data_IF_847886774850
#
_entry.id   IF_847886774850
#
_cell.length_a   1.000
_cell.length_b   1.000
_cell.length_c   1.000
_cell.angle_alpha   90.00
_cell.angle_beta   90.00
_cell.angle_gamma   90.00
#
_symmetry.space_group_name_H-M   'P 1'
#
loop_
_entity.id
_entity.type
_entity.pdbx_description
1 polymer ?
#
# COMPACT_ATOMS: atom_id res chain seq x y z
N UNK A 1 -17.09 74.17 15.10
CA UNK A 1 -18.83 74.18 15.88
C UNK A 1 -19.84 72.75 15.52
N UNK A 2 -20.59 73.03 16.06
CA UNK A 2 -21.80 71.44 15.33
C UNK A 2 -21.26 70.48 16.25
N UNK A 3 -21.84 69.54 17.14
CA UNK A 3 -22.95 69.46 18.13
C UNK A 3 -23.77 68.67 17.41
N UNK A 4 -24.04 67.84 18.54
CA UNK A 4 -25.54 66.88 19.12
C UNK A 4 -25.69 65.59 18.54
N UNK A 5 -25.64 64.24 18.74
CA UNK A 5 -27.02 63.98 19.38
C UNK A 5 -27.74 62.74 18.69
N UNK A 6 -27.81 61.36 19.24
CA UNK A 6 -28.00 60.30 18.82
C UNK A 6 -29.70 60.29 18.42
N UNK A 7 -30.34 59.62 17.63
CA UNK A 7 -31.40 58.63 17.19
C UNK A 7 -32.10 57.49 16.88
N UNK A 8 -32.19 56.92 17.71
CA UNK A 8 -32.77 55.26 17.24
C UNK A 8 -33.96 55.17 17.15
N UNK A 9 -34.62 54.63 15.97
CA UNK A 9 -35.96 54.55 15.12
C UNK A 9 -35.90 53.02 14.22
N UNK A 10 -36.46 51.96 14.62
CA UNK A 10 -38.29 52.31 14.97
C UNK A 10 -38.60 51.78 13.26
N UNK A 11 -38.56 50.41 12.74
CA UNK A 11 -38.93 50.18 11.93
C UNK A 11 -39.50 48.21 12.27
N UNK A 12 -39.97 48.21 13.26
CA UNK A 12 -40.70 46.99 13.75
C UNK A 12 -42.28 46.79 13.37
N UNK A 13 -42.31 46.21 12.41
CA UNK A 13 -43.57 45.76 11.77
C UNK A 13 -43.57 45.49 10.31
N UNK A 14 -44.10 43.88 10.24
CA UNK A 14 -44.48 43.44 8.79
C UNK A 14 -44.09 42.97 7.64
N UNK A 15 -43.16 42.04 7.72
CA UNK A 15 -43.23 41.28 6.69
C UNK A 15 -43.21 39.62 6.80
N UNK A 16 -43.61 38.86 5.85
CA UNK A 16 -43.56 37.32 5.25
C UNK A 16 -42.97 36.36 6.22
N UNK A 17 -43.80 35.78 6.58
CA UNK A 17 -44.15 34.21 6.74
C UNK A 17 -43.41 33.66 5.53
N UNK A 18 -42.19 32.58 5.49
CA UNK A 18 -41.41 32.21 4.31
C UNK A 18 -41.62 31.11 5.10
N UNK A 19 -42.09 29.67 5.43
CA UNK A 19 -41.82 28.41 5.48
C UNK A 19 -40.95 27.93 5.36
N UNK A 20 -39.87 27.79 5.92
CA UNK A 20 -38.37 26.73 5.53
C UNK A 20 -38.74 25.66 6.27
N UNK A 21 -39.10 25.13 5.20
CA UNK A 21 -39.86 23.41 5.57
C UNK A 21 -38.08 22.90 5.24
N UNK A 22 -37.58 22.48 6.58
CA UNK A 22 -35.89 21.56 6.32
C UNK A 22 -36.42 20.63 5.42
N UNK A 23 -36.46 20.51 3.97
CA UNK A 23 -36.38 19.06 3.30
C UNK A 23 -35.33 18.19 4.10
N UNK A 24 -35.72 17.12 5.00
CA UNK A 24 -35.09 16.27 5.61
C UNK A 24 -35.03 15.81 4.93
N UNK A 25 -33.26 15.88 4.53
CA UNK A 25 -32.81 14.41 3.68
C UNK A 25 -32.58 13.63 4.76
N UNK A 26 -33.21 12.68 4.97
CA UNK A 26 -32.67 11.43 5.66
C UNK A 26 -32.02 10.55 4.66
N UNK A 27 -30.77 11.24 4.74
CA UNK A 27 -29.86 10.29 3.92
C UNK A 27 -29.82 8.99 4.78
N UNK A 28 -30.01 7.42 4.20
CA UNK A 28 -29.81 6.31 4.48
C UNK A 28 -28.27 6.43 4.81
N UNK A 29 -28.16 6.24 6.25
CA UNK A 29 -26.39 5.77 5.92
C UNK A 29 -26.57 4.69 5.95
N UNK A 30 -26.17 4.21 4.34
CA UNK A 30 -25.59 2.79 4.27
C UNK A 30 -24.09 2.89 5.16
N UNK A 31 -24.12 1.93 6.02
CA UNK A 31 -23.17 1.28 6.51
C UNK A 31 -22.28 0.29 5.57
N UNK A 32 -21.95 0.79 4.47
CA UNK A 32 -20.83 -0.51 3.73
C UNK A 32 -19.72 -1.02 4.49
N UNK A 33 -19.95 -2.44 5.09
CA UNK A 33 -19.14 -3.17 5.45
C UNK A 33 -18.01 -3.68 4.46
N UNK A 34 -17.20 -2.93 3.81
CA UNK A 34 -16.44 -3.18 3.03
C UNK A 34 -15.62 -4.65 3.25
N UNK A 35 -15.67 -5.86 2.53
CA UNK A 35 -15.05 -7.11 3.14
C UNK A 35 -13.97 -6.81 3.03
N UNK A 36 -12.82 -7.86 3.74
CA UNK A 36 -11.76 -7.50 3.87
C UNK A 36 -11.30 -8.78 2.57
N UNK A 37 -9.97 -7.96 1.63
CA UNK A 37 -9.95 -8.95 0.96
C UNK A 37 -9.45 -10.57 0.99
N UNK A 38 -8.84 -10.84 2.15
CA UNK A 38 -9.13 -12.57 2.65
C UNK A 38 -10.46 -12.90 2.14
N UNK A 39 -11.83 -12.40 2.78
CA UNK A 39 -12.76 -12.75 2.42
C UNK A 39 -13.37 -12.53 0.93
N UNK A 40 -12.79 -12.02 0.44
CA UNK A 40 -13.13 -12.47 -1.46
C UNK A 40 -12.77 -14.25 -1.84
N UNK A 41 -13.84 -14.86 -2.07
CA UNK A 41 -14.02 -16.07 -3.01
C UNK A 41 -12.98 -16.16 -4.08
N UNK A 42 -11.66 -16.73 -4.14
CA UNK A 42 -10.59 -16.92 -5.17
C UNK A 42 -9.39 -15.97 -4.54
N UNK A 43 -9.33 -15.07 -3.27
CA UNK A 43 -8.46 -14.55 -3.15
C UNK A 43 -7.28 -15.54 -1.87
N UNK A 44 -7.20 -16.69 -2.54
CA UNK A 44 -6.08 -17.50 -1.91
C UNK A 44 -4.75 -18.09 -2.75
N UNK A 45 -4.02 -18.47 -2.47
CA UNK A 45 -2.62 -19.37 -2.91
C UNK A 45 -1.96 -18.28 -4.16
N UNK A 46 -1.68 -18.45 -5.00
CA UNK A 46 -1.09 -17.75 -6.23
C UNK A 46 -1.34 -16.37 -6.48
N UNK A 47 -2.78 -15.84 -6.53
CA UNK A 47 -3.34 -14.52 -6.20
C UNK A 47 -3.10 -13.45 -5.29
N UNK A 48 -3.51 -14.23 -4.02
CA UNK A 48 -3.15 -14.23 -2.71
C UNK A 48 -2.04 -13.35 -2.62
N UNK A 49 -0.67 -14.12 -2.93
CA UNK A 49 0.41 -14.05 -2.83
C UNK A 49 1.16 -13.06 -4.05
N UNK A 50 0.80 -13.19 -5.03
CA UNK A 50 1.10 -12.10 -5.63
C UNK A 50 0.29 -10.62 -5.12
N UNK A 51 -0.55 -10.55 -5.05
CA UNK A 51 -1.15 -9.22 -4.76
C UNK A 51 -0.18 -9.10 -3.19
N UNK A 52 -0.17 -9.91 -2.14
CA UNK A 52 0.58 -9.15 -1.16
C UNK A 52 1.86 -8.83 -1.48
N UNK A 53 2.66 -9.39 -2.30
CA UNK A 53 4.16 -9.09 -2.59
C UNK A 53 4.43 -7.75 -3.60
N UNK A 54 3.28 -7.61 -4.10
CA UNK A 54 2.99 -6.07 -4.49
C UNK A 54 2.95 -4.86 -3.82
N UNK A 55 1.47 -5.34 -2.60
CA UNK A 55 1.42 -4.82 -1.46
C UNK A 55 2.73 -3.96 -0.61
N UNK A 56 3.69 -5.45 -0.32
CA UNK A 56 5.17 -4.87 0.59
C UNK A 56 6.17 -4.01 -0.26
N UNK A 57 6.25 -4.34 -1.81
CA UNK A 57 7.23 -3.48 -2.91
C UNK A 57 6.18 -1.86 -2.61
N UNK A 58 4.90 -1.56 -2.60
CA UNK A 58 4.50 -0.61 -2.50
C UNK A 58 5.02 0.32 -1.27
N UNK A 59 4.42 -0.80 -0.10
CA UNK A 59 4.25 -0.30 1.47
C UNK A 59 5.97 0.42 1.31
N UNK A 60 6.98 -0.72 0.91
CA UNK A 60 8.44 -0.29 1.02
C UNK A 60 8.57 1.01 0.19
N UNK A 61 8.04 1.61 -0.82
CA UNK A 61 8.46 3.02 -1.44
C UNK A 61 7.74 3.88 -0.76
N UNK A 62 6.54 3.59 -0.47
CA UNK A 62 6.00 4.79 0.77
C UNK A 62 6.29 4.92 2.00
N UNK A 63 6.96 3.37 2.87
CA UNK A 63 8.11 4.09 3.94
C UNK A 63 9.23 4.40 3.75
N UNK A 64 9.88 4.34 2.47
CA UNK A 64 11.25 5.22 2.64
C UNK A 64 11.19 6.74 2.00
N UNK A 65 9.98 6.85 1.28
CA UNK A 65 9.61 8.33 1.29
C UNK A 65 9.63 8.92 2.26
N UNK A 66 8.94 8.04 3.07
CA UNK A 66 8.85 9.06 4.58
C UNK A 66 9.51 8.52 5.99
N UNK A 67 10.62 8.02 5.65
CA UNK A 67 11.57 7.84 6.58
C UNK A 67 13.10 8.14 6.09
N UNK A 68 12.88 7.61 5.05
CA UNK A 68 14.73 8.11 3.97
C UNK A 68 15.59 6.57 4.18
N UNK A 69 14.81 5.11 4.46
CA UNK A 69 14.82 4.29 4.65
C UNK A 69 14.32 3.14 4.53
N UNK A 70 14.52 2.03 4.03
CA UNK A 70 13.50 0.78 4.06
C UNK A 70 13.03 0.15 5.29
N UNK A 71 11.87 -0.76 5.67
CA UNK A 71 11.41 -0.63 6.76
C UNK A 71 11.87 -2.52 7.17
N UNK A 72 12.42 -3.28 7.98
CA UNK A 72 12.47 -4.56 7.99
C UNK A 72 11.63 -5.09 8.72
N UNK A 73 10.18 -4.58 8.62
CA UNK A 73 8.97 -4.96 9.75
C UNK A 73 7.99 -4.84 8.62
N UNK A 74 6.72 -5.71 8.36
CA UNK A 74 5.76 -5.70 7.54
C UNK A 74 4.91 -4.70 8.55
N UNK A 75 4.77 -4.98 9.70
CA UNK A 75 3.57 -4.10 10.42
C UNK A 75 3.83 -2.60 10.41
N UNK A 76 5.16 -1.81 10.13
CA UNK A 76 5.12 -1.08 9.66
C UNK A 76 5.24 -0.45 7.96
N UNK A 77 4.47 -1.21 7.40
CA UNK A 77 4.26 -1.20 5.79
C UNK A 77 3.47 -0.43 5.66
N UNK A 78 2.21 -0.48 6.86
CA UNK A 78 0.84 0.00 6.85
C UNK A 78 0.17 -1.07 5.47
N UNK A 79 0.06 -2.15 6.06
CA UNK A 79 -0.66 -3.64 4.70
C UNK A 79 -1.65 -4.06 6.10
N UNK A 80 -2.74 -3.66 5.71
CA UNK A 80 -4.02 -4.18 6.77
C UNK A 80 -4.49 -6.07 6.27
N UNK A 81 -3.76 -6.52 5.73
CA UNK A 81 -4.14 -7.83 5.12
C UNK A 81 -3.35 -9.24 6.50
N UNK A 82 -4.52 -9.98 7.15
CA UNK A 82 -3.72 -11.41 7.68
C UNK A 82 -2.77 -12.00 6.68
N UNK A 83 -1.10 -11.86 6.96
CA UNK A 83 -0.19 -12.26 6.44
C UNK A 83 -0.22 -13.90 7.21
N UNK A 84 -0.60 -14.24 8.12
CA UNK A 84 -0.66 -15.46 8.87
C UNK A 84 -1.57 -16.53 8.11
N UNK A 85 -1.30 -16.75 6.77
CA UNK A 85 -2.01 -17.46 5.97
C UNK A 85 -1.79 -19.20 5.75
N UNK A 86 -2.71 -19.92 5.35
CA UNK A 86 -1.90 -20.95 5.40
C UNK A 86 -1.92 -21.71 4.20
N UNK A 87 -1.65 -20.84 3.05
CA UNK A 87 -0.77 -20.64 1.93
C UNK A 87 0.59 -20.17 1.96
N UNK A 88 1.21 -20.15 2.65
CA UNK A 88 2.82 -18.92 2.56
C UNK A 88 2.93 -18.37 3.59
N UNK A 89 4.08 -17.68 4.13
CA UNK A 89 4.89 -17.30 5.04
C UNK A 89 5.38 -16.28 4.79
N UNK A 90 5.50 -15.11 4.91
CA UNK A 90 6.02 -13.76 4.72
C UNK A 90 6.70 -13.25 5.76
N UNK A 91 8.17 -12.86 4.92
CA UNK A 91 9.26 -12.12 5.34
C UNK A 91 10.14 -11.15 4.43
N UNK A 92 10.07 -10.31 5.31
CA UNK A 92 11.09 -9.29 4.89
C UNK A 92 12.85 -9.03 5.34
N UNK A 93 13.60 -8.88 4.65
CA UNK A 93 15.19 -8.67 5.27
C UNK A 93 15.60 -7.55 4.65
N UNK A 94 16.25 -6.11 5.23
CA UNK A 94 17.14 -5.13 4.88
C UNK A 94 18.25 -5.94 4.69
N UNK A 95 19.48 -5.05 4.03
CA UNK A 95 20.55 -5.06 4.04
C UNK A 95 21.52 -4.11 3.61
N UNK A 96 22.68 -4.32 3.88
CA UNK A 96 23.59 -3.31 4.01
C UNK A 96 23.27 -2.51 5.22
N UNK A 97 24.86 -1.36 5.46
CA UNK A 97 24.31 -0.02 6.56
C UNK A 97 23.55 0.88 6.75
N UNK A 98 22.61 1.04 5.86
CA UNK A 98 21.42 1.94 5.66
C UNK A 98 20.49 1.85 4.81
N UNK A 99 19.91 0.25 5.01
CA UNK A 99 18.65 -0.23 4.46
C UNK A 99 17.84 0.38 3.30
N UNK A 100 18.93 0.23 2.25
CA UNK A 100 18.94 0.77 0.82
C UNK A 100 18.35 0.00 0.30
N UNK A 101 17.96 -1.17 0.93
CA UNK A 101 17.62 -2.36 -0.13
C UNK A 101 17.33 -3.59 0.83
N UNK A 102 16.27 -4.09 0.41
CA UNK A 102 14.90 -5.05 1.20
C UNK A 102 15.10 -5.94 0.27
N UNK A 103 14.74 -7.35 0.72
CA UNK A 103 14.30 -8.20 0.12
C UNK A 103 12.94 -8.59 0.62
N UNK A 104 12.07 -8.80 0.11
CA UNK A 104 10.53 -9.52 0.71
C UNK A 104 10.17 -11.25 0.34
N UNK A 105 9.65 -11.51 0.27
CA UNK A 105 9.48 -13.37 0.48
C UNK A 105 8.01 -13.65 0.82
N UNK A 106 8.05 -14.48 -0.32
CA UNK A 106 6.73 -14.80 0.37
C UNK A 106 7.06 -16.78 -0.17
N UNK A 107 7.12 -17.90 1.04
CA UNK A 107 7.68 -18.24 0.73
C UNK A 107 6.36 -19.70 0.68
N UNK A 108 5.98 -20.65 -0.42
CA UNK A 108 4.82 -21.45 -0.21
C UNK A 108 4.74 -22.33 1.07
N UNK A 109 3.98 -22.81 1.59
CA UNK A 109 3.61 -23.92 2.70
C UNK A 109 3.42 -25.19 2.01
N UNK A 110 2.92 -25.07 0.93
CA UNK A 110 2.67 -26.28 -0.16
C UNK A 110 3.23 -26.33 -1.11
N UNK A 111 3.80 -28.01 -1.47
CA UNK A 111 4.28 -28.19 -2.21
C UNK A 111 3.32 -27.89 -4.06
N UNK A 112 2.41 -27.82 -4.12
CA UNK A 112 1.88 -27.34 -5.65
C UNK A 112 2.00 -25.52 -5.89
N UNK A 113 2.19 -24.99 -4.93
CA UNK A 113 2.41 -23.42 -5.03
C UNK A 113 3.60 -22.67 -5.56
N UNK A 114 3.60 -22.06 -6.30
CA UNK A 114 5.37 -21.63 -6.59
C UNK A 114 5.57 -19.97 -5.26
N UNK A 115 6.61 -19.83 -5.43
CA UNK A 115 7.18 -19.03 -4.65
C UNK A 115 7.88 -17.78 -4.90
N UNK A 116 8.16 -16.89 -4.11
CA UNK A 116 8.16 -15.74 -4.21
C UNK A 116 9.28 -14.71 -3.58
N UNK A 117 10.21 -13.95 -4.23
CA UNK A 117 11.01 -13.34 -3.86
C UNK A 117 10.82 -11.57 -4.54
N UNK A 118 11.48 -10.92 -4.23
CA UNK A 118 11.24 -9.51 -4.25
C UNK A 118 12.66 -8.65 -3.35
N UNK A 119 12.90 -7.49 -4.31
CA UNK A 119 13.61 -6.65 -4.37
C UNK A 119 13.07 -5.33 -4.34
N UNK A 120 13.42 -4.47 -3.10
CA UNK A 120 13.05 -3.00 -3.62
C UNK A 120 14.34 -2.43 -3.16
N UNK A 121 14.91 -1.74 -4.34
CA UNK A 121 16.30 -1.00 -3.67
C UNK A 121 16.12 0.30 -4.51
N UNK A 122 17.24 1.46 -4.01
CA UNK A 122 17.01 2.88 -4.54
C UNK A 122 17.64 2.93 -6.09
N UNK A 123 17.27 3.63 -6.72
CA UNK A 123 18.25 4.20 -7.79
C UNK A 123 17.87 5.50 -8.09
N UNK A 124 18.69 5.99 -9.40
CA UNK A 124 18.30 7.47 -9.94
C UNK A 124 17.63 7.13 -10.84
N UNK A 125 17.08 8.19 -11.18
CA UNK A 125 15.73 8.64 -12.46
C UNK A 125 16.42 10.67 -12.49
N UNK A 126 15.62 10.88 -13.50
CA UNK A 126 15.48 11.86 -13.74
C UNK A 126 14.89 13.41 -12.91
N UNK A 127 14.30 12.12 -12.12
CA UNK A 127 13.23 13.52 -11.13
C UNK A 127 13.76 13.23 -9.85
N UNK A 128 14.88 12.35 -9.38
CA UNK A 128 15.90 12.22 -8.57
C UNK A 128 16.13 10.68 -7.77
N UNK A 129 16.09 10.66 -6.37
CA UNK A 129 16.21 8.95 -6.04
C UNK A 129 14.39 8.44 -6.25
N UNK A 130 14.83 7.51 -6.51
CA UNK A 130 13.39 6.59 -6.22
C UNK A 130 13.64 5.39 -6.19
N UNK A 131 12.70 4.44 -5.46
CA UNK A 131 12.56 3.32 -4.88
C UNK A 131 12.48 2.45 -6.06
N UNK A 132 12.64 1.56 -6.50
CA UNK A 132 12.27 0.11 -8.03
C UNK A 132 12.33 -1.31 -7.07
N UNK A 133 11.11 -1.72 -7.66
CA UNK A 133 10.77 -2.79 -6.81
C UNK A 133 11.01 -4.04 -8.25
N UNK A 134 11.44 -5.06 -7.84
CA UNK A 134 11.38 -6.51 -8.74
C UNK A 134 10.92 -7.45 -8.05
N UNK A 135 10.05 -7.89 -8.51
CA UNK A 135 8.87 -9.08 -7.96
C UNK A 135 9.45 -10.88 -9.18
N UNK A 136 9.92 -11.52 -8.23
CA UNK A 136 10.10 -12.97 -8.98
C UNK A 136 9.35 -14.52 -8.69
N UNK A 137 8.41 -14.99 -9.33
CA UNK A 137 8.10 -15.63 -9.01
C UNK A 137 8.88 -17.02 -9.31
N UNK A 138 8.64 -18.40 -8.60
CA UNK A 138 8.98 -19.43 -9.37
C UNK A 138 8.41 -20.07 -10.30
N UNK A 139 9.22 -20.79 -11.36
CA UNK A 139 8.44 -21.25 -13.04
C UNK A 139 7.81 -22.29 -12.61
N UNK A 140 8.32 -23.04 -11.61
CA UNK A 140 7.55 -24.35 -10.94
C UNK A 140 7.22 -24.20 -9.66
N UNK A 141 6.35 -25.33 -8.84
CA UNK A 141 5.82 -25.08 -7.75
C UNK A 141 6.87 -25.54 -6.85
N UNK A 142 7.50 -24.62 -5.64
CA UNK A 142 8.19 -24.96 -4.97
C UNK A 142 7.84 -23.89 -3.25
N UNK A 143 8.61 -24.35 -2.20
CA UNK A 143 8.76 -24.14 -1.12
C UNK A 143 9.49 -23.08 -0.45
N UNK A 144 10.26 -22.94 -1.59
CA UNK A 144 12.25 -22.10 -1.52
C UNK A 144 11.53 -21.67 -2.69
N UNK A 145 11.37 -19.63 -1.84
CA UNK A 145 11.68 -18.84 -2.36
C UNK A 145 12.74 -18.15 -3.45
N UNK A 146 12.98 -17.85 -4.95
CA UNK A 146 14.01 -17.48 -5.59
C UNK A 146 14.92 -17.04 -4.95
N UNK A 147 16.40 -17.74 -5.43
CA UNK A 147 17.40 -16.71 -4.70
C UNK A 147 17.84 -15.29 -5.54
N UNK A 148 17.16 -14.56 -5.48
CA UNK A 148 17.33 -13.41 -5.63
C UNK A 148 18.56 -12.57 -5.47
N UNK A 149 19.41 -12.06 -6.47
CA UNK A 149 20.78 -11.08 -5.59
C UNK A 149 19.80 -9.76 -5.26
N UNK A 150 20.54 -9.53 -4.50
CA UNK A 150 20.22 -7.77 -3.98
C UNK A 150 20.08 -6.44 -4.73
N UNK A 151 21.67 -7.19 -5.30
CA UNK A 151 22.34 -5.92 -6.31
C UNK A 151 22.06 -6.06 -8.10
N UNK A 152 21.72 -4.96 -7.97
CA UNK A 152 20.42 -4.79 -9.72
C UNK A 152 22.16 -4.87 -10.53
N UNK A 153 22.03 -4.97 -11.51
CA UNK A 153 23.22 -5.53 -12.73
C UNK A 153 23.17 -3.99 -13.37
N UNK A 154 23.91 -3.16 -13.31
CA UNK A 154 24.06 -1.61 -14.26
C UNK A 154 23.24 -2.03 -15.27
N UNK A 155 22.65 -0.45 -15.71
CA UNK A 155 21.90 -0.63 -16.97
C UNK A 155 21.16 -1.37 -17.73
N UNK A 156 21.01 -2.51 -16.61
CA UNK A 156 19.48 -3.58 -16.82
C UNK A 156 18.81 -3.93 -15.90
N UNK A 157 18.75 -3.39 -14.58
CA UNK A 157 18.22 -3.66 -13.37
C UNK A 157 18.52 -5.10 -12.65
N UNK A 158 17.24 -4.99 -11.86
CA UNK A 158 17.18 -6.31 -11.49
C UNK A 158 16.50 -7.56 -11.89
N UNK A 159 17.67 -8.92 -12.36
CA UNK A 159 17.15 -9.74 -12.94
C UNK A 159 16.54 -11.12 -12.22
N UNK A 160 15.28 -11.72 -12.62
CA UNK A 160 14.95 -13.29 -11.93
C UNK A 160 16.08 -14.25 -12.51
N UNK A 161 16.51 -14.87 -11.27
CA UNK A 161 17.64 -15.88 -11.69
C UNK A 161 16.66 -17.04 -12.33
N UNK A 162 17.59 -17.88 -12.74
CA UNK A 162 17.21 -19.38 -13.69
C UNK A 162 15.97 -20.05 -12.86
N UNK A 163 14.77 -20.19 -13.52
CA UNK A 163 13.85 -20.93 -12.92
C UNK A 163 12.68 -19.96 -12.33
N UNK A 164 13.07 -18.79 -12.59
CA UNK A 164 11.56 -17.89 -12.09
C UNK A 164 11.44 -16.64 -13.29
N UNK A 165 10.57 -15.89 -13.13
CA UNK A 165 10.32 -15.20 -14.11
C UNK A 165 9.74 -14.10 -13.27
N UNK A 166 9.77 -13.05 -14.06
CA UNK A 166 8.91 -11.23 -13.26
C UNK A 166 7.65 -11.34 -13.38
N UNK A 167 6.96 -11.33 -11.77
CA UNK A 167 5.90 -11.19 -11.37
C UNK A 167 5.40 -9.78 -12.47
N UNK A 168 4.19 -9.35 -13.12
CA UNK A 168 3.32 -8.67 -13.69
C UNK A 168 2.67 -7.68 -12.94
#
# INVERSE_FOLDING_TARGET
>A
MNSQAQTLNLSQKLLTLLLLTPFALTGCQLSFSVPKPEDIPGFQGENQASFVMNAMATGQEAYYKANGHFSNSIESLAINFNLETEDYAYSIVTQGDYAQTVVMKAAAKLDNLPSYAGVVTVGQSDGGVMAMANICKTDQPSTQPPALSPNPVPGIGLKCPRGSSPVQ
#
